data_IF_941450407651
#
_entry.id   IF_941450407651
#
_cell.length_a   1.000
_cell.length_b   1.000
_cell.length_c   1.000
_cell.angle_alpha   90.00
_cell.angle_beta   90.00
_cell.angle_gamma   90.00
#
_symmetry.space_group_name_H-M   'P 1'
#
loop_
_entity.id
_entity.type
_entity.pdbx_description
1 polymer ?
#
# COMPACT_ATOMS: atom_id res chain seq x y z
N UNK A 1 4.18 9.86 42.92
CA UNK A 1 4.27 9.17 41.66
C UNK A 1 2.98 8.85 40.61
N UNK A 2 2.19 7.81 40.88
CA UNK A 2 1.32 8.35 40.32
C UNK A 2 0.50 9.41 39.93
N UNK A 3 0.28 10.23 40.90
CA UNK A 3 -0.60 11.45 40.73
C UNK A 3 0.22 12.40 39.91
N UNK A 4 1.08 12.05 39.62
CA UNK A 4 2.21 13.22 38.71
C UNK A 4 1.67 12.49 37.34
N UNK A 5 1.88 11.57 37.17
CA UNK A 5 1.76 10.72 36.14
C UNK A 5 -0.25 10.87 35.63
N UNK A 6 -1.09 10.60 36.60
CA UNK A 6 -2.51 11.24 36.20
C UNK A 6 -2.41 12.36 35.99
N UNK A 7 -1.83 13.41 36.40
CA UNK A 7 -2.28 15.07 36.02
C UNK A 7 -1.70 14.95 34.29
N UNK A 8 -0.30 14.24 34.30
CA UNK A 8 0.21 14.50 32.99
C UNK A 8 -0.57 14.07 31.97
N UNK A 9 -1.05 12.95 32.12
CA UNK A 9 -2.49 12.09 31.66
C UNK A 9 -3.71 12.67 31.18
N UNK A 10 -4.35 13.65 31.96
CA UNK A 10 -5.33 14.35 31.30
C UNK A 10 -4.89 15.64 31.07
N UNK A 11 -3.80 15.74 31.00
CA UNK A 11 -3.40 17.38 29.70
C UNK A 11 -2.93 16.88 28.54
N UNK A 12 -2.21 15.69 28.29
CA UNK A 12 -1.97 15.07 27.15
C UNK A 12 -3.60 14.84 26.18
N UNK A 13 -4.32 14.37 26.91
CA UNK A 13 -5.87 13.83 26.90
C UNK A 13 -6.61 14.76 26.37
N UNK A 14 -6.46 16.23 27.29
CA UNK A 14 -7.18 17.14 26.72
C UNK A 14 -6.43 17.73 25.55
N UNK A 15 -5.38 17.71 25.58
CA UNK A 15 -4.30 18.35 24.42
C UNK A 15 -5.11 17.50 22.84
N UNK A 16 -4.46 16.28 23.08
CA UNK A 16 -5.58 15.60 22.03
C UNK A 16 -6.83 15.27 21.49
N UNK A 17 -7.94 15.92 22.84
CA UNK A 17 -8.94 16.21 22.30
C UNK A 17 -9.38 17.30 21.57
N UNK A 18 -8.35 18.48 21.88
CA UNK A 18 -8.53 20.07 21.51
C UNK A 18 -7.78 19.77 20.05
N UNK A 19 -6.82 19.15 19.78
CA UNK A 19 -6.34 18.88 18.51
C UNK A 19 -7.30 17.92 17.14
N UNK A 20 -8.07 17.28 18.01
CA UNK A 20 -9.52 16.08 17.17
C UNK A 20 -10.48 17.00 16.86
N UNK A 21 -10.71 18.48 18.48
CA UNK A 21 -11.51 19.54 18.27
C UNK A 21 -10.98 20.70 17.58
N UNK A 22 -10.06 20.81 16.78
CA UNK A 22 -9.21 21.91 16.00
C UNK A 22 -10.00 21.34 14.58
N UNK A 23 -10.42 20.83 13.72
CA UNK A 23 -11.08 21.25 12.82
C UNK A 23 -12.26 22.50 13.00
N UNK A 24 -11.41 23.73 12.75
CA UNK A 24 -12.50 25.01 12.78
C UNK A 24 -13.39 25.01 11.42
N UNK A 25 -14.00 23.78 11.40
CA UNK A 25 -14.97 24.00 9.89
C UNK A 25 -15.69 25.20 9.75
N UNK A 26 -15.77 25.83 11.10
CA UNK A 26 -16.02 27.19 11.32
C UNK A 26 -15.59 28.33 10.55
N UNK A 27 -14.26 28.28 10.25
CA UNK A 27 -13.25 29.10 9.55
C UNK A 27 -13.36 28.58 8.20
N UNK A 28 -14.00 27.32 7.58
CA UNK A 28 -13.60 27.33 6.63
C UNK A 28 -13.91 28.00 5.18
N UNK A 29 -12.75 28.78 4.46
CA UNK A 29 -12.63 29.47 3.49
C UNK A 29 -12.96 29.10 2.04
N UNK A 30 -13.62 29.41 1.34
CA UNK A 30 -14.15 28.86 0.09
C UNK A 30 -12.97 28.85 -0.84
N UNK A 31 -11.77 29.71 -0.42
CA UNK A 31 -10.36 29.44 -1.33
C UNK A 31 -9.63 27.58 -0.54
N UNK A 32 -9.85 27.60 0.21
CA UNK A 32 -9.58 26.33 0.59
C UNK A 32 -10.18 24.75 0.27
N UNK A 33 -11.61 25.04 0.15
CA UNK A 33 -12.19 24.22 -0.61
C UNK A 33 -11.60 23.55 -1.66
N UNK A 34 -11.59 24.40 -2.61
CA UNK A 34 -10.76 24.35 -4.10
C UNK A 34 -10.05 23.66 -3.76
N UNK A 35 -8.72 24.49 -3.04
CA UNK A 35 -7.31 23.96 -2.73
C UNK A 35 -7.67 22.30 -2.62
N UNK A 36 -8.30 21.81 -1.97
CA UNK A 36 -8.71 20.50 -0.94
C UNK A 36 -8.84 19.72 -1.81
N UNK A 37 -10.34 20.23 -2.94
CA UNK A 37 -10.57 19.64 -3.69
C UNK A 37 -9.57 18.82 -4.79
N UNK A 38 -8.84 19.76 -5.49
CA UNK A 38 -8.15 19.20 -6.38
C UNK A 38 -7.06 18.78 -5.69
N UNK A 39 -6.57 18.68 -4.50
CA UNK A 39 -4.98 17.93 -3.83
C UNK A 39 -6.24 16.26 -3.48
N UNK A 40 -7.33 16.61 -3.08
CA UNK A 40 -8.05 15.17 -3.42
C UNK A 40 -7.68 14.38 -4.42
N UNK A 41 -8.37 15.11 -5.66
CA UNK A 41 -8.59 14.32 -6.69
C UNK A 41 -7.17 13.74 -7.56
N UNK A 42 -6.33 14.48 -7.14
CA UNK A 42 -4.56 14.13 -7.40
C UNK A 42 -4.18 13.21 -6.77
N UNK A 43 -4.62 12.95 -5.52
CA UNK A 43 -4.16 11.88 -4.63
C UNK A 43 -5.10 10.92 -4.88
N UNK A 44 -6.18 10.84 -5.15
CA UNK A 44 -6.98 10.00 -5.08
C UNK A 44 -6.76 9.08 -6.43
N UNK A 45 -6.43 9.89 -7.56
CA UNK A 45 -5.91 9.28 -8.67
C UNK A 45 -4.72 8.51 -9.07
N UNK A 46 -3.77 8.83 -8.20
CA UNK A 46 -2.42 8.79 -7.62
C UNK A 46 -2.67 7.07 -6.84
N UNK A 47 -3.57 7.01 -6.08
CA UNK A 47 -3.83 6.19 -5.19
C UNK A 47 -4.82 4.79 -5.84
N UNK A 48 -5.22 4.57 -7.06
CA UNK A 48 -5.66 4.05 -7.61
C UNK A 48 -4.65 2.95 -8.46
N UNK A 49 -3.54 3.35 -9.05
CA UNK A 49 -2.68 2.58 -9.83
C UNK A 49 -2.19 2.02 -8.43
N UNK A 50 -1.66 2.61 -7.31
CA UNK A 50 -0.53 2.39 -6.31
C UNK A 50 -0.96 1.35 -5.44
N UNK A 51 -2.71 1.26 -5.32
CA UNK A 51 -3.48 0.36 -4.64
C UNK A 51 -3.38 -0.98 -5.08
N UNK A 52 -3.85 -1.16 -6.59
CA UNK A 52 -3.32 -2.54 -7.51
C UNK A 52 -2.18 -3.08 -7.41
N UNK A 53 -1.17 -2.03 -7.49
CA UNK A 53 0.08 -2.28 -6.98
C UNK A 53 0.74 -3.16 -6.22
N UNK A 54 0.41 -2.67 -4.84
CA UNK A 54 0.25 -3.36 -3.37
C UNK A 54 -0.22 -4.36 -3.23
N UNK A 55 -1.90 -4.68 -3.87
CA UNK A 55 -1.97 -5.71 -3.80
C UNK A 55 -1.51 -7.12 -4.15
N UNK A 56 -1.29 -6.49 -5.65
CA UNK A 56 -0.48 -7.97 -6.52
C UNK A 56 1.31 -8.11 -5.52
N UNK A 57 1.43 -7.09 -4.74
CA UNK A 57 2.78 -7.34 -3.84
C UNK A 57 1.89 -8.34 -2.59
N UNK A 58 0.93 -8.01 -2.03
CA UNK A 58 0.22 -9.12 -1.15
C UNK A 58 -0.64 -10.53 -1.46
N UNK A 59 -0.09 -10.56 -3.07
CA UNK A 59 -0.37 -11.89 -2.98
C UNK A 59 -2.09 -12.33 -3.40
N UNK A 60 -2.96 -10.84 -3.37
CA UNK A 60 -4.10 -10.75 -3.75
C UNK A 60 -4.61 -10.25 -4.91
N UNK A 61 -5.57 -10.62 -5.41
CA UNK A 61 -6.38 -9.83 -6.09
C UNK A 61 -6.19 -8.32 -5.87
N UNK A 62 -6.34 -7.89 -7.83
CA UNK A 62 -5.77 -6.26 -7.52
C UNK A 62 -7.49 -5.69 -6.86
N UNK A 63 -8.42 -5.87 -6.96
CA UNK A 63 -9.58 -5.25 -6.17
C UNK A 63 -9.64 -4.99 -5.10
N UNK A 64 -8.57 -6.15 -4.16
CA UNK A 64 -8.57 -5.35 -2.61
C UNK A 64 -7.57 -4.63 -2.64
N UNK A 65 -6.68 -3.85 -3.44
CA UNK A 65 -6.00 -2.65 -3.09
C UNK A 65 -7.01 -1.57 -3.48
N UNK A 66 -7.86 -1.31 -4.22
CA UNK A 66 -8.89 -0.65 -4.65
C UNK A 66 -9.82 -0.69 -3.10
N UNK A 67 -10.16 -1.22 -2.43
CA UNK A 67 -10.58 -1.45 -1.09
C UNK A 67 -10.13 -1.38 -0.11
N UNK A 68 -8.97 -1.12 -0.08
CA UNK A 68 -8.14 -1.01 0.85
C UNK A 68 -7.38 0.54 1.16
N UNK A 69 -7.92 1.27 -0.40
CA UNK A 69 -7.90 2.24 -0.61
C UNK A 69 -8.89 3.34 -0.24
N UNK A 70 -10.27 3.01 -0.65
CA UNK A 70 -11.17 3.65 -0.15
C UNK A 70 -11.65 3.75 1.19
N UNK A 71 -11.99 2.40 1.99
CA UNK A 71 -12.65 2.20 3.40
C UNK A 71 -11.62 2.91 4.17
N UNK A 72 -10.63 3.01 4.11
CA UNK A 72 -9.74 3.37 5.60
C UNK A 72 -10.04 5.26 5.39
N UNK A 73 -9.88 5.70 3.86
CA UNK A 73 -9.45 6.97 3.80
C UNK A 73 -10.93 7.36 4.47
N UNK A 74 -12.28 7.02 3.87
CA UNK A 74 -13.78 7.19 4.74
C UNK A 74 -14.02 7.00 6.34
N UNK A 75 -13.21 5.88 6.72
CA UNK A 75 -12.71 6.33 8.40
C UNK A 75 -11.77 6.82 9.18
N UNK A 76 -10.75 7.12 8.45
CA UNK A 76 -10.00 8.45 8.25
C UNK A 76 -10.35 10.13 8.87
N UNK A 77 -11.42 10.32 7.69
CA UNK A 77 -12.08 11.06 7.68
C UNK A 77 -13.11 11.63 8.77
N UNK A 78 -13.62 10.32 9.51
CA UNK A 78 -14.34 10.64 10.63
C UNK A 78 -13.46 10.58 11.77
N UNK A 79 -12.67 9.46 12.02
CA UNK A 79 -11.92 9.35 13.36
C UNK A 79 -10.53 10.28 13.38
N UNK A 80 -10.09 10.78 12.35
CA UNK A 80 -8.45 11.26 12.16
C UNK A 80 -8.31 12.70 12.76
N UNK A 81 -7.03 12.49 13.05
CA UNK A 81 -6.97 14.24 13.80
C UNK A 81 -5.93 14.77 13.11
N UNK A 82 -5.51 14.61 11.52
CA UNK A 82 -4.80 15.02 10.85
C UNK A 82 -5.63 15.56 9.63
N UNK A 83 -5.65 16.70 9.02
CA UNK A 83 -6.00 17.42 7.73
C UNK A 83 -5.22 16.85 6.67
N UNK A 84 -4.26 16.73 6.40
CA UNK A 84 -2.83 16.82 5.59
C UNK A 84 -2.57 14.60 5.83
N UNK A 85 -3.09 14.12 6.32
CA UNK A 85 -2.68 12.82 6.27
C UNK A 85 -3.41 12.09 5.48
N UNK A 86 -2.76 11.22 4.41
CA UNK A 86 -3.27 10.57 3.35
C UNK A 86 -3.52 8.81 3.61
N UNK A 87 -4.47 8.27 3.93
CA UNK A 87 -4.09 7.14 4.65
C UNK A 87 -4.96 5.99 3.37
N UNK A 88 -4.06 5.09 3.33
CA UNK A 88 -3.66 3.67 2.13
C UNK A 88 -3.22 2.69 2.64
N UNK A 89 -3.11 1.85 1.22
CA UNK A 89 -2.14 0.88 1.48
C UNK A 89 -0.57 0.74 1.10
N UNK A 90 0.29 0.13 1.83
CA UNK A 90 1.54 0.80 1.83
C UNK A 90 2.23 -0.58 1.70
N UNK A 91 3.15 -0.65 0.51
CA UNK A 91 4.09 -1.66 -0.06
C UNK A 91 4.92 -2.67 0.97
N UNK A 92 5.27 -2.11 2.27
CA UNK A 92 6.08 -2.90 2.96
C UNK A 92 4.86 -3.84 4.11
N UNK A 93 3.43 -3.31 4.12
CA UNK A 93 2.80 -4.30 4.87
C UNK A 93 2.02 -5.66 3.66
N UNK A 94 2.22 -5.15 2.64
CA UNK A 94 1.75 -5.84 1.22
C UNK A 94 2.72 -7.37 1.19
N UNK A 95 4.11 -6.41 1.41
CA UNK A 95 5.16 -7.83 1.48
C UNK A 95 5.10 -8.56 3.06
N UNK A 96 5.09 -7.88 3.90
CA UNK A 96 4.60 -8.87 5.35
C UNK A 96 3.41 -9.49 5.30
N UNK A 97 2.52 -9.23 5.02
CA UNK A 97 1.56 -9.95 5.02
C UNK A 97 1.41 -11.09 3.92
N UNK A 98 2.41 -10.86 2.92
CA UNK A 98 2.57 -11.89 1.91
C UNK A 98 3.45 -13.16 2.56
N UNK A 99 4.64 -13.01 3.39
CA UNK A 99 5.28 -13.48 3.57
C UNK A 99 4.90 -14.11 4.94
N UNK A 100 4.02 -13.39 5.64
CA UNK A 100 3.31 -14.26 6.83
C UNK A 100 2.81 -15.30 6.28
N UNK A 101 1.63 -15.09 5.28
CA UNK A 101 0.87 -15.95 4.97
C UNK A 101 1.49 -17.22 4.00
N UNK A 102 2.15 -16.75 2.65
CA UNK A 102 2.52 -17.85 2.34
C UNK A 102 3.60 -18.83 3.25
N UNK A 103 3.67 -18.69 4.19
CA UNK A 103 4.37 -19.52 5.43
C UNK A 103 3.70 -20.88 5.68
N UNK A 104 2.21 -20.37 5.84
CA UNK A 104 1.21 -20.89 6.04
C UNK A 104 0.68 -21.86 5.32
N UNK A 105 0.11 -20.91 4.46
CA UNK A 105 -0.82 -21.79 2.96
C UNK A 105 0.29 -22.18 2.17
N UNK A 106 1.73 -21.99 2.07
CA UNK A 106 2.26 -22.07 0.62
C UNK A 106 1.64 -20.73 -0.36
N UNK A 107 2.67 -20.70 -1.35
CA UNK A 107 2.51 -19.53 -2.44
C UNK A 107 1.02 -19.59 -2.66
N UNK A 108 0.58 -18.67 -3.11
CA UNK A 108 -0.27 -18.51 -3.85
C UNK A 108 -0.98 -18.86 -5.40
N UNK A 109 0.36 -19.60 -5.80
CA UNK A 109 -0.41 -20.15 -7.08
C UNK A 109 -1.39 -21.25 -7.62
N UNK A 110 -1.81 -21.74 -6.81
CA UNK A 110 -2.85 -23.16 -6.86
C UNK A 110 -4.40 -22.05 -6.59
N UNK A 111 -5.10 -22.14 -7.73
CA UNK A 111 -6.75 -21.79 -7.69
C UNK A 111 -7.20 -22.22 -6.46
N UNK A 112 -7.15 -23.16 -5.87
CA UNK A 112 -7.75 -23.94 -4.33
C UNK A 112 -7.02 -23.23 -3.07
N UNK A 113 -6.09 -22.88 -3.32
CA UNK A 113 -5.14 -21.89 -2.17
C UNK A 113 -5.74 -20.46 -2.34
N UNK A 114 -5.99 -20.21 -3.46
CA UNK A 114 -6.20 -18.68 -3.35
C UNK A 114 -7.91 -18.27 -2.55
N UNK A 115 -8.38 -18.91 -2.47
CA UNK A 115 -9.66 -18.46 -1.64
C UNK A 115 -9.34 -18.53 -0.52
N UNK A 116 -8.75 -19.73 0.25
CA UNK A 116 -7.89 -19.38 1.31
C UNK A 116 -6.94 -18.27 1.79
N UNK A 117 -6.03 -18.41 1.07
CA UNK A 117 -5.66 -16.88 1.03
C UNK A 117 -5.91 -16.08 1.61
N UNK A 118 -7.22 -15.43 0.53
CA UNK A 118 -8.28 -14.80 0.55
C UNK A 118 -9.03 -14.52 2.25
N UNK A 119 -9.21 -15.41 2.56
CA UNK A 119 -9.82 -15.84 3.83
C UNK A 119 -8.79 -14.73 5.07
N UNK A 120 -7.77 -16.05 5.49
CA UNK A 120 -6.60 -15.41 6.06
C UNK A 120 -6.31 -14.19 6.18
N UNK A 121 -6.11 -13.64 4.70
CA UNK A 121 -6.02 -12.14 4.56
C UNK A 121 -6.66 -11.10 5.50
N UNK A 122 -8.19 -11.59 5.45
CA UNK A 122 -9.04 -10.90 5.85
C UNK A 122 -9.09 -11.40 7.27
N UNK A 123 -9.03 -12.58 8.06
CA UNK A 123 -8.87 -12.82 9.58
C UNK A 123 -7.35 -12.03 10.01
N UNK A 124 -6.25 -11.99 9.21
CA UNK A 124 -5.38 -11.25 9.50
C UNK A 124 -5.49 -9.93 9.70
N UNK A 125 -6.42 -8.85 9.11
CA UNK A 125 -6.73 -7.66 8.97
C UNK A 125 -7.39 -7.34 10.30
N UNK A 126 -8.03 -8.09 10.76
CA UNK A 126 -9.42 -7.98 11.56
C UNK A 126 -8.41 -8.02 13.01
N UNK A 127 -7.79 -9.40 13.38
CA UNK A 127 -6.54 -9.75 14.22
C UNK A 127 -5.82 -8.01 14.50
N UNK A 128 -5.71 -7.72 13.19
CA UNK A 128 -4.50 -6.29 13.71
C UNK A 128 -5.46 -5.08 13.81
N UNK A 129 -6.47 -5.05 13.54
CA UNK A 129 -7.45 -3.87 14.16
C UNK A 129 -7.58 -4.51 15.39
N UNK A 130 -8.17 -5.18 15.54
CA UNK A 130 -7.96 -5.42 17.12
C UNK A 130 -7.46 -4.91 18.29
N UNK A 131 -6.08 -5.54 18.01
CA UNK A 131 -4.74 -5.51 18.26
C UNK A 131 -4.89 -3.64 18.54
N UNK A 132 -4.63 -2.81 17.29
CA UNK A 132 -4.83 -1.35 17.22
C UNK A 132 -5.93 -1.02 17.95
N UNK A 133 -7.40 -1.23 18.24
CA UNK A 133 -7.94 -0.56 19.06
C UNK A 133 -7.81 -1.19 20.50
N UNK A 134 -7.07 -2.02 21.10
CA UNK A 134 -6.58 -2.45 22.51
C UNK A 134 -5.06 -1.59 22.78
N UNK A 135 -4.17 -1.39 21.65
CA UNK A 135 -3.35 -0.51 21.98
C UNK A 135 -3.57 0.89 21.68
N UNK A 136 -4.77 1.02 21.48
CA UNK A 136 -5.13 2.54 21.65
C UNK A 136 -6.06 2.61 22.93
N UNK A 137 -6.91 1.49 23.23
CA UNK A 137 -8.03 1.70 24.40
C UNK A 137 -6.54 1.81 25.92
N UNK A 138 -5.52 1.21 25.83
CA UNK A 138 -4.88 1.15 26.70
C UNK A 138 -3.28 2.48 26.36
N UNK A 139 -3.79 3.22 25.60
CA UNK A 139 -3.11 4.30 25.42
C UNK A 139 -1.24 4.36 24.83
N UNK A 140 -1.23 3.42 24.33
CA UNK A 140 0.53 2.61 24.39
C UNK A 140 0.77 3.04 23.09
N UNK A 141 0.24 4.47 22.50
CA UNK A 141 0.82 5.93 21.34
C UNK A 141 2.36 5.86 22.14
N UNK A 142 2.29 6.42 23.23
CA UNK A 142 3.93 6.95 23.70
C UNK A 142 4.87 5.94 23.53
N UNK A 143 5.05 4.52 23.07
CA UNK A 143 5.57 3.61 22.82
C UNK A 143 6.47 4.10 21.72
N UNK A 144 5.56 4.59 20.99
CA UNK A 144 6.43 5.45 19.43
C UNK A 144 7.56 6.55 20.02
N UNK A 145 7.10 6.90 20.71
CA UNK A 145 8.26 7.89 21.16
C UNK A 145 9.99 7.23 21.51
N UNK A 146 9.90 6.01 22.11
CA UNK A 146 10.79 5.39 22.23
C UNK A 146 11.46 5.61 21.67
N UNK A 147 11.25 5.03 20.12
CA UNK A 147 11.96 4.43 18.64
C UNK A 147 12.99 5.63 18.59
N UNK A 148 13.95 4.81 18.01
CA UNK A 148 15.04 6.27 18.00
C UNK A 148 15.13 6.88 16.34
N UNK A 149 15.81 6.98 16.11
CA UNK A 149 16.08 7.92 14.36
C UNK A 149 16.40 6.92 13.77
N UNK A 150 17.95 6.49 14.48
CA UNK A 150 18.55 5.47 13.85
C UNK A 150 17.50 4.42 13.14
N UNK A 151 16.93 3.74 14.70
CA UNK A 151 16.01 2.60 14.11
C UNK A 151 14.65 2.90 12.68
N UNK A 152 14.43 3.77 13.08
CA UNK A 152 13.32 3.91 11.73
C UNK A 152 14.09 4.89 10.59
N UNK A 153 15.08 5.04 10.51
CA UNK A 153 15.88 5.41 9.49
C UNK A 153 16.30 4.30 8.40
N UNK A 154 17.20 3.02 9.33
CA UNK A 154 17.54 2.16 9.33
C UNK A 154 16.33 1.35 8.27
N UNK A 155 15.25 0.86 9.36
CA UNK A 155 14.10 -0.14 8.65
C UNK A 155 13.81 0.51 7.47
N UNK A 156 13.16 2.39 6.97
CA UNK A 156 12.87 2.18 5.68
C UNK A 156 13.84 2.26 4.73
N UNK A 157 15.03 2.49 5.16
CA UNK A 157 16.43 2.38 4.00
C UNK A 157 16.05 0.55 3.32
N UNK A 158 16.16 -0.22 4.70
CA UNK A 158 16.03 -1.63 4.31
C UNK A 158 14.92 -1.79 3.70
N UNK A 159 13.57 -1.21 3.74
CA UNK A 159 12.38 -1.81 3.38
C UNK A 159 12.29 -1.22 2.03
N UNK A 160 12.83 -0.09 1.67
CA UNK A 160 13.51 0.26 0.20
C UNK A 160 14.17 -0.27 -0.46
N UNK A 161 14.87 -0.75 -0.43
CA UNK A 161 15.56 -1.67 -1.30
C UNK A 161 14.86 -3.34 -1.68
N UNK A 162 14.37 -3.68 -0.46
CA UNK A 162 13.35 -4.79 -0.69
C UNK A 162 11.80 -4.62 -1.14
N UNK A 163 11.51 -3.74 -1.36
CA UNK A 163 10.66 -2.82 -1.98
C UNK A 163 11.24 -2.97 -3.83
N UNK A 164 12.28 -2.09 -3.66
CA UNK A 164 12.85 -1.85 -4.89
C UNK A 164 13.09 -3.33 -6.03
N UNK A 165 13.82 -4.40 -5.47
CA UNK A 165 14.04 -5.74 -5.55
C UNK A 165 13.10 -6.36 -6.45
N UNK A 166 11.97 -6.32 -5.12
CA UNK A 166 10.67 -6.67 -5.02
C UNK A 166 10.05 -6.31 -6.69
N UNK A 167 10.13 -5.16 -6.83
CA UNK A 167 9.60 -4.36 -8.39
C UNK A 167 10.85 -4.99 -9.34
N UNK A 168 11.58 -5.42 -9.07
CA UNK A 168 12.52 -5.83 -10.82
C UNK A 168 11.94 -7.15 -11.72
N UNK A 169 11.45 -7.48 -10.92
CA UNK A 169 10.49 -9.06 -11.34
C UNK A 169 9.40 -8.60 -12.78
N UNK A 170 8.84 -7.54 -12.06
CA UNK A 170 7.70 -7.14 -13.41
C UNK A 170 8.38 -6.04 -14.38
N UNK A 171 9.80 -5.54 -14.19
CA UNK A 171 10.32 -5.23 -15.26
C UNK A 171 11.25 -6.12 -15.87
N UNK A 172 11.40 -7.03 -15.62
CA UNK A 172 12.34 -8.28 -16.55
C UNK A 172 11.26 -9.07 -16.90
N UNK A 173 9.78 -9.30 -16.89
CA UNK A 173 8.69 -10.02 -16.87
C UNK A 173 8.59 -11.27 -17.23
N UNK A 174 9.28 -12.16 -15.66
CA UNK A 174 9.47 -13.67 -15.44
C UNK A 174 8.57 -13.63 -14.61
N UNK A 175 8.27 -14.66 -13.63
CA UNK A 175 8.07 -14.72 -12.63
C UNK A 175 8.81 -15.46 -11.45
N UNK A 176 9.18 -15.34 -10.34
CA UNK A 176 10.08 -14.70 -9.26
C UNK A 176 10.13 -15.41 -8.13
N UNK A 177 10.08 -16.33 -7.60
CA UNK A 177 9.80 -17.16 -6.23
C UNK A 177 10.23 -16.06 -5.23
N UNK A 178 8.88 -15.69 -4.45
CA UNK A 178 9.30 -14.43 -3.40
C UNK A 178 10.04 -15.04 -2.87
N UNK A 179 10.71 -14.14 -1.96
CA UNK A 179 11.41 -14.38 -0.60
C UNK A 179 11.66 -13.05 -0.05
N UNK A 180 11.81 -12.91 1.32
CA UNK A 180 11.95 -11.93 2.29
C UNK A 180 13.27 -11.77 2.16
N UNK A 181 14.59 -12.51 2.00
CA UNK A 181 15.43 -12.59 2.24
C UNK A 181 16.32 -12.41 1.09
N UNK A 182 17.16 -10.86 1.00
CA UNK A 182 17.53 -10.41 -0.28
C UNK A 182 18.74 -11.22 -0.85
N UNK A 183 19.22 -11.81 -0.18
CA UNK A 183 20.16 -13.02 -1.04
C UNK A 183 19.61 -14.31 -1.32
N UNK A 184 18.31 -14.47 -1.80
CA UNK A 184 17.67 -15.72 -1.87
C UNK A 184 16.96 -15.04 -3.27
N UNK A 185 16.25 -14.23 -3.51
CA UNK A 185 15.89 -12.95 -4.07
C UNK A 185 17.23 -12.54 -5.42
N UNK A 186 18.52 -12.19 -5.23
CA UNK A 186 19.10 -12.18 -6.00
C UNK A 186 19.39 -13.66 -6.38
N UNK A 187 19.69 -14.57 -6.05
CA UNK A 187 19.74 -16.31 -6.73
C UNK A 187 18.91 -15.86 -7.20
N UNK A 188 17.39 -16.47 -6.95
CA UNK A 188 16.26 -16.51 -7.65
C UNK A 188 16.39 -15.46 -8.81
N UNK A 189 16.55 -14.51 -8.68
CA UNK A 189 16.43 -13.83 -9.74
C UNK A 189 17.60 -13.86 -11.22
N UNK A 190 18.66 -14.69 -10.61
CA UNK A 190 20.01 -15.05 -11.42
C UNK A 190 19.60 -16.17 -11.97
N UNK A 191 19.08 -17.13 -11.48
CA UNK A 191 18.62 -18.32 -11.70
C UNK A 191 17.45 -18.21 -12.69
N UNK A 192 16.29 -17.27 -13.00
CA UNK A 192 15.51 -17.15 -13.61
C UNK A 192 16.04 -16.27 -14.97
N UNK A 193 17.28 -16.11 -14.80
CA UNK A 193 17.25 -15.13 -16.25
C UNK A 193 17.33 -15.81 -17.89
N UNK A 194 17.17 -17.03 -17.44
CA UNK A 194 16.72 -17.70 -18.94
C UNK A 194 14.89 -17.13 -19.49
N UNK A 195 14.18 -17.04 -18.59
CA UNK A 195 12.53 -16.54 -19.07
C UNK A 195 12.61 -15.39 -19.10
N UNK A 196 13.64 -14.21 -19.41
CA UNK A 196 13.38 -12.98 -19.49
C UNK A 196 12.84 -12.31 -20.83
N UNK A 197 11.85 -11.19 -20.36
CA UNK A 197 10.79 -11.13 -21.54
C UNK A 197 11.30 -9.59 -21.93
N UNK A 198 12.12 -9.16 -22.95
CA UNK A 198 12.27 -8.17 -23.50
C UNK A 198 11.39 -7.41 -23.84
N UNK A 199 9.96 -7.70 -24.03
CA UNK A 199 9.13 -6.54 -24.41
C UNK A 199 8.96 -6.05 -23.12
N UNK A 200 8.02 -7.03 -22.09
CA UNK A 200 8.20 -6.35 -20.50
C UNK A 200 9.00 -5.55 -19.96
N UNK A 201 10.48 -5.72 -20.45
CA UNK A 201 11.44 -5.34 -19.88
C UNK A 201 11.58 -3.81 -20.52
N UNK A 202 11.42 -3.72 -22.07
CA UNK A 202 11.82 -2.84 -23.22
C UNK A 202 10.01 -1.50 -22.34
N UNK A 203 9.34 -2.12 -22.58
CA UNK A 203 7.78 -1.31 -21.63
C UNK A 203 8.15 -0.64 -20.13
N UNK A 204 8.64 -1.80 -19.47
CA UNK A 204 8.82 -1.04 -18.21
C UNK A 204 10.04 -0.43 -18.10
N UNK A 205 10.99 -0.65 -18.73
CA UNK A 205 12.10 0.57 -18.72
C UNK A 205 11.81 1.60 -19.68
N UNK A 206 11.30 1.79 -20.87
CA UNK A 206 10.39 2.85 -20.69
C UNK A 206 9.56 3.73 -20.22
N UNK A 207 8.64 3.05 -19.80
CA UNK A 207 7.62 3.70 -18.71
C UNK A 207 8.43 4.72 -16.97
N UNK A 208 9.33 3.78 -16.47
CA UNK A 208 10.45 4.19 -15.86
C UNK A 208 11.40 5.27 -16.44
N UNK A 209 12.14 5.17 -17.24
CA UNK A 209 12.38 6.26 -18.09
C UNK A 209 11.81 7.72 -18.24
N UNK A 210 10.28 7.45 -18.76
CA UNK A 210 9.58 8.54 -18.83
C UNK A 210 9.15 8.80 -17.41
N UNK A 211 8.96 8.63 -16.11
CA UNK A 211 8.85 8.92 -15.00
C UNK A 211 9.92 9.84 -14.40
N UNK A 212 11.09 9.50 -14.42
CA UNK A 212 12.29 10.04 -14.46
C UNK A 212 12.50 11.36 -14.85
N UNK A 213 12.03 11.33 -16.05
CA UNK A 213 11.90 12.50 -16.89
C UNK A 213 11.08 13.91 -16.51
N UNK A 214 9.83 13.05 -16.40
CA UNK A 214 8.33 13.80 -15.93
C UNK A 214 8.89 14.58 -14.37
N UNK A 215 9.51 13.52 -13.84
CA UNK A 215 10.06 14.12 -12.38
C UNK A 215 10.79 14.91 -12.17
N UNK A 216 11.77 14.36 -13.26
CA UNK A 216 12.94 15.76 -13.00
C UNK A 216 12.83 17.39 -13.85
N UNK A 217 11.90 16.92 -14.79
CA UNK A 217 11.03 18.71 -15.59
C UNK A 217 10.14 19.40 -14.37
N UNK A 218 9.71 18.33 -13.36
CA UNK A 218 8.65 19.01 -12.42
C UNK A 218 9.48 19.13 -11.45
N UNK A 219 10.70 19.06 -10.87
CA UNK A 219 12.00 19.37 -9.99
C UNK A 219 11.99 21.12 -10.98
N UNK A 220 12.64 20.91 -11.89
CA UNK A 220 13.43 21.85 -12.50
C UNK A 220 13.02 23.18 -12.93
N UNK A 221 11.32 23.04 -13.52
CA UNK A 221 10.01 23.74 -13.37
C UNK A 221 8.89 23.94 -12.18
N UNK A 222 9.79 24.70 -11.18
CA UNK A 222 8.73 24.75 -10.05
C UNK A 222 7.37 25.74 -10.51
N UNK A 223 6.79 26.15 -11.31
CA UNK A 223 5.62 26.50 -11.81
C UNK A 223 4.94 25.27 -12.38
N UNK A 224 5.55 24.75 -12.88
CA UNK A 224 4.89 22.98 -13.31
C UNK A 224 5.07 21.75 -12.23
N UNK A 225 5.05 21.96 -11.08
CA UNK A 225 4.61 21.25 -10.05
C UNK A 225 3.88 19.90 -10.37
N UNK A 226 2.75 20.39 -10.71
CA UNK A 226 1.18 19.45 -11.30
C UNK A 226 1.75 18.21 -12.17
N UNK A 227 2.80 18.74 -12.90
CA UNK A 227 3.46 17.28 -13.86
C UNK A 227 3.62 16.50 -13.26
N UNK A 228 4.44 16.77 -11.96
CA UNK A 228 5.29 15.62 -10.86
C UNK A 228 4.16 14.63 -10.21
N UNK A 229 3.00 15.42 -10.34
CA UNK A 229 2.09 14.52 -8.95
C UNK A 229 1.22 13.93 -10.62
N UNK A 230 0.95 14.29 -11.88
CA UNK A 230 0.02 13.50 -12.84
C UNK A 230 0.99 12.26 -13.55
N UNK A 231 2.48 12.51 -12.98
CA UNK A 231 3.32 12.02 -14.08
C UNK A 231 2.82 10.43 -14.32
N UNK A 232 2.62 9.84 -12.59
CA UNK A 232 2.09 8.45 -12.64
C UNK A 232 1.10 7.74 -13.42
N UNK A 233 0.45 8.83 -13.47
CA UNK A 233 -1.11 8.57 -14.58
C UNK A 233 -1.22 8.89 -15.76
N UNK A 234 -0.06 9.69 -16.27
CA UNK A 234 0.54 10.46 -17.36
C UNK A 234 0.86 8.41 -18.16
N UNK A 235 1.88 8.02 -17.58
CA UNK A 235 2.42 7.15 -17.79
C UNK A 235 1.56 5.75 -17.72
N UNK A 236 0.58 5.40 -16.92
CA UNK A 236 -0.24 4.74 -16.99
C UNK A 236 -1.20 4.51 -18.06
N UNK A 237 -1.72 5.80 -18.35
CA UNK A 237 -2.99 6.15 -19.61
C UNK A 237 -2.40 6.02 -20.28
N UNK A 238 -0.89 6.02 -21.03
CA UNK A 238 0.09 5.83 -22.16
C UNK A 238 0.40 4.76 -21.88
N UNK A 239 0.27 3.86 -21.09
CA UNK A 239 0.87 2.57 -21.53
C UNK A 239 -0.24 1.51 -21.83
N UNK A 240 -1.38 2.30 -21.03
CA UNK A 240 -2.64 1.25 -22.05
C UNK A 240 -3.21 1.56 -23.02
N UNK A 241 -2.95 2.68 -23.44
CA UNK A 241 -3.02 3.51 -25.10
C UNK A 241 -2.44 2.09 -25.70
N UNK A 242 -0.94 2.80 -25.20
CA UNK A 242 0.07 1.27 -26.56
C UNK A 242 -0.63 0.27 -26.26
N UNK A 243 -1.01 -0.61 -25.41
CA UNK A 243 -1.18 -1.82 -25.36
C UNK A 243 -1.98 -2.18 -25.79
N UNK A 244 -3.36 -1.40 -25.98
CA UNK A 244 -4.30 -1.64 -26.58
C UNK A 244 -4.43 -1.17 -27.96
N UNK A 245 -3.63 -0.13 -28.62
CA UNK A 245 -3.18 0.02 -30.19
C UNK A 245 -2.15 -1.56 -30.65
N UNK A 246 -1.07 -1.68 -29.87
CA UNK A 246 -0.39 -2.52 -30.57
C UNK A 246 -0.81 -4.06 -30.35
N UNK A 247 -1.94 -4.24 -29.63
CA UNK A 247 -2.12 -5.63 -29.77
C UNK A 247 -0.80 -6.38 -28.69
N UNK A 248 -0.88 -6.03 -27.52
CA UNK A 248 0.50 -6.27 -26.85
C UNK A 248 -0.26 -7.55 -25.92
N UNK A 249 -1.62 -7.50 -25.85
CA UNK A 249 -1.60 -8.41 -25.39
C UNK A 249 -1.59 -10.13 -25.54
N UNK A 250 -1.46 -10.24 -27.20
CA UNK A 250 -1.97 -11.08 -27.42
C UNK A 250 -0.45 -11.92 -28.02
N UNK A 251 0.81 -10.88 -27.89
CA UNK A 251 2.26 -10.85 -27.68
C UNK A 251 2.78 -10.92 -26.49
N UNK A 252 2.41 -11.85 -25.44
CA UNK A 252 2.92 -12.15 -24.53
C UNK A 252 3.12 -11.20 -23.64
N UNK A 253 2.57 -9.76 -23.37
CA UNK A 253 2.95 -8.94 -22.13
C UNK A 253 1.70 -9.52 -21.18
N UNK A 254 2.09 -9.32 -20.02
CA UNK A 254 1.22 -9.26 -18.83
C UNK A 254 0.47 -8.53 -18.62
N UNK A 255 -0.69 -8.59 -18.81
CA UNK A 255 -2.27 -7.51 -18.78
C UNK A 255 -2.57 -7.59 -17.36
N UNK A 256 -3.33 -6.64 -16.55
CA UNK A 256 -3.97 -6.70 -15.28
C UNK A 256 -5.35 -7.73 -15.18
N UNK A 257 -5.41 -8.28 -16.64
CA UNK A 257 -6.67 -8.56 -16.71
C UNK A 257 -8.01 -7.80 -16.27
N UNK A 258 -8.65 -8.77 -16.14
CA UNK A 258 -10.45 -8.14 -16.18
C UNK A 258 -10.64 -7.96 -14.07
N UNK A 259 -11.15 -6.55 -13.61
CA UNK A 259 -11.56 -6.09 -12.47
C UNK A 259 -13.02 -6.83 -12.51
N UNK A 260 -13.37 -6.90 -11.71
CA UNK A 260 -14.25 -7.64 -11.15
C UNK A 260 -14.91 -6.07 -10.53
N UNK A 261 -16.01 -6.13 -11.16
CA UNK A 261 -17.40 -4.78 -10.68
C UNK A 261 -18.16 -4.74 -9.34
N UNK A 262 -18.12 -3.82 -8.48
CA UNK A 262 -18.89 -4.07 -7.80
C UNK A 262 -18.36 -3.42 -6.02
N UNK A 263 -19.32 -3.69 -4.87
CA UNK A 263 -18.43 -3.69 -3.92
C UNK A 263 -18.36 -5.10 -3.23
N UNK A 264 -17.40 -5.12 -2.83
CA UNK A 264 -17.15 -6.54 -2.07
C UNK A 264 -18.10 -7.42 -1.08
N UNK A 265 -18.58 -8.35 -1.60
CA UNK A 265 -20.12 -9.24 -0.57
C UNK A 265 -19.65 -8.70 0.98
N UNK A 266 -20.40 -8.57 1.96
CA UNK A 266 -20.56 -8.56 3.30
C UNK A 266 -19.98 -9.88 3.58
N UNK A 267 -18.03 -9.74 4.24
CA UNK A 267 -17.46 -10.95 4.41
C UNK A 267 -17.57 -11.04 5.92
N UNK A 268 -18.67 -10.57 6.92
CA UNK A 268 -18.86 -10.92 7.80
C UNK A 268 -18.85 -12.31 8.78
N UNK A 269 -19.43 -13.45 7.23
CA UNK A 269 -18.94 -14.79 7.31
C UNK A 269 -17.72 -15.42 7.64
N UNK A 270 -16.64 -14.73 6.46
CA UNK A 270 -15.34 -14.87 6.42
C UNK A 270 -14.57 -14.67 7.75
N UNK A 271 -15.60 -14.17 8.79
CA UNK A 271 -14.26 -13.80 10.00
C UNK A 271 -14.13 -14.77 10.74
N UNK A 272 -15.13 -15.68 11.19
CA UNK A 272 -15.43 -17.04 11.85
C UNK A 272 -15.89 -18.23 11.00
N UNK A 273 -15.27 -19.07 11.35
CA UNK A 273 -14.55 -19.75 12.50
C UNK A 273 -12.64 -19.33 12.18
N UNK A 274 -12.11 -18.99 13.28
CA UNK A 274 -10.88 -18.79 13.11
C UNK A 274 -9.69 -19.73 13.17
N UNK A 275 -10.36 -20.76 12.00
CA UNK A 275 -9.74 -22.34 12.66
C UNK A 275 -8.13 -22.16 12.54
N UNK A 276 -7.08 -21.34 11.95
CA UNK A 276 -5.77 -20.92 12.05
C UNK A 276 -5.50 -19.64 12.78
N UNK A 277 -6.22 -19.72 13.90
CA UNK A 277 -5.87 -18.46 15.17
C UNK A 277 -4.49 -18.67 15.30
N UNK A 278 -4.26 -20.03 15.78
CA UNK A 278 -2.77 -19.95 16.44
C UNK A 278 -1.52 -19.51 15.51
N UNK A 279 -1.54 -20.67 14.20
CA UNK A 279 -1.16 -20.02 12.89
C UNK A 279 -0.47 -18.54 12.51
N UNK A 280 -1.69 -17.92 13.03
CA UNK A 280 -2.39 -16.12 12.44
C UNK A 280 -1.53 -15.48 13.64
N UNK A 281 -1.23 -15.96 14.22
CA UNK A 281 -0.66 -15.32 15.81
C UNK A 281 1.08 -15.31 15.58
N UNK A 282 1.36 -16.52 15.42
CA UNK A 282 2.47 -17.00 15.47
C UNK A 282 2.94 -18.60 15.67
N UNK A 283 4.22 -19.19 15.27
CA UNK A 283 4.03 -20.44 16.20
C UNK A 283 4.38 -19.85 17.70
#
# INVERSE_FOLDING_TARGET
>A
MCQYFFRHWQTYFSQQQRQIRGTNLRHYCQKHFWCDVVAGLTVGVMVVPQGMSYAKLAGLPVQYGLYGALFPVWAYAVFGSSRQLAVGPVAIVSLMLESGLSRIVGASDNDANSALYENLAIQTSLLVAITYILLGLFRLGFVTVFLSHAVTSGFTTGASVIIGCSQLKYILGYDVPRSDVLHEMIKNFINGIGEFNYKTFLMGGSSLVVLVVLKYLGRRYPNKEWIRATGPLFVSSLSILVTYLGDLSEKGLPIVGTIPRGFPSCTAKSWFPLTHFGDLIGP
#
